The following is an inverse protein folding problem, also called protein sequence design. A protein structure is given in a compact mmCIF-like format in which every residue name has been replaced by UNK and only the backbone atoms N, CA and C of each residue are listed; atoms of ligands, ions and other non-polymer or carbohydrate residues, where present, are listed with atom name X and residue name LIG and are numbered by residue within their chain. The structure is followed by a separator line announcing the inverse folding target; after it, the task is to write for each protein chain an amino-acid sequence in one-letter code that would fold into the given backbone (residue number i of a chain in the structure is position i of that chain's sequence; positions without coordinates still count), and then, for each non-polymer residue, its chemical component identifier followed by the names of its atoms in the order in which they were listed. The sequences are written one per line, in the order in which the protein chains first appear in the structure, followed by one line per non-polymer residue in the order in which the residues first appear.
data_IF_241354722966
#
_entry.id   IF_241354722966
#
_cell.length_a   1.000
_cell.length_b   1.000
_cell.length_c   1.000
_cell.angle_alpha   90.00
_cell.angle_beta   90.00
_cell.angle_gamma   90.00
#
_symmetry.space_group_name_H-M   'P 1'
#
loop_
_entity.id
_entity.type
_entity.pdbx_description
1 polymer ?
#
# COMPACT_ATOMS: atom_id res chain seq x y z
N UNK A 1 -47.10 -12.63 17.91
CA UNK A 1 -46.79 -13.73 16.71
C UNK A 1 -46.84 -13.12 15.47
N UNK A 2 -45.42 -12.35 15.21
CA UNK A 2 -45.67 -11.49 13.61
C UNK A 2 -44.44 -11.52 12.99
N UNK A 3 -43.62 -12.05 13.59
CA UNK A 3 -41.91 -12.16 12.90
C UNK A 3 -41.83 -13.73 12.00
N UNK A 4 -42.62 -14.28 12.50
CA UNK A 4 -42.21 -15.47 11.07
C UNK A 4 -42.90 -15.38 10.17
N UNK A 5 -43.68 -14.99 9.77
CA UNK A 5 -44.63 -14.24 8.60
C UNK A 5 -43.88 -13.48 7.55
N UNK A 6 -42.89 -12.40 7.60
CA UNK A 6 -42.17 -11.41 6.86
C UNK A 6 -40.54 -12.84 7.00
N UNK A 7 -40.40 -13.52 7.46
CA UNK A 7 -38.79 -14.51 6.80
C UNK A 7 -39.61 -15.42 5.87
N UNK A 8 -41.04 -15.86 6.09
CA UNK A 8 -41.16 -17.34 4.88
C UNK A 8 -41.77 -16.16 3.41
N UNK A 9 -41.77 -14.93 3.40
CA UNK A 9 -41.69 -14.43 2.42
C UNK A 9 -40.27 -14.06 1.85
N UNK A 10 -39.54 -13.56 2.82
CA UNK A 10 -38.26 -13.40 1.99
C UNK A 10 -37.41 -14.71 1.13
N UNK A 11 -37.74 -15.76 2.10
CA UNK A 11 -37.41 -17.02 1.75
C UNK A 11 -38.01 -17.28 0.50
N UNK A 12 -39.06 -17.16 0.14
CA UNK A 12 -39.76 -17.48 -1.38
C UNK A 12 -39.77 -16.86 -2.17
N UNK A 13 -39.16 -15.51 -1.73
CA UNK A 13 -39.09 -14.26 -3.00
C UNK A 13 -37.47 -14.97 -3.27
N UNK A 14 -36.22 -15.33 -2.70
CA UNK A 14 -35.27 -15.44 -2.35
C UNK A 14 -34.93 -16.86 -3.53
N UNK A 15 -36.26 -17.71 -3.24
CA UNK A 15 -36.07 -18.96 -4.15
C UNK A 15 -36.89 -18.58 -5.50
N UNK A 16 -37.68 -17.62 -5.94
CA UNK A 16 -38.56 -16.85 -7.06
C UNK A 16 -36.65 -16.87 -8.21
N UNK A 17 -36.32 -16.16 -7.48
CA UNK A 17 -34.70 -14.81 -8.03
C UNK A 17 -34.01 -16.01 -8.36
N UNK A 18 -34.22 -16.64 -10.28
CA UNK A 18 -33.63 -16.71 -10.51
C UNK A 18 -31.89 -15.76 -10.78
N UNK A 19 -30.81 -16.47 -10.28
CA UNK A 19 -29.21 -15.52 -10.55
C UNK A 19 -29.25 -15.69 -11.26
N UNK A 20 -28.79 -14.72 -12.30
CA UNK A 20 -28.76 -14.97 -13.63
C UNK A 20 -27.11 -15.53 -13.72
N UNK A 21 -26.50 -16.37 -14.07
CA UNK A 21 -25.11 -17.35 -14.18
C UNK A 21 -24.42 -15.78 -14.81
N UNK A 22 -23.47 -15.85 -13.82
CA UNK A 22 -22.00 -15.19 -13.88
C UNK A 22 -21.72 -15.40 -14.99
N UNK A 23 -21.56 -13.92 -15.92
CA UNK A 23 -20.76 -13.93 -16.82
C UNK A 23 -19.73 -14.80 -17.39
N UNK A 24 -20.31 -15.59 -18.32
CA UNK A 24 -18.79 -16.59 -19.11
C UNK A 24 -17.10 -16.65 -18.68
N UNK A 25 -16.97 -15.01 -18.32
CA UNK A 25 -15.85 -14.71 -17.87
C UNK A 25 -15.22 -14.27 -16.70
N UNK A 26 -16.34 -14.47 -15.75
CA UNK A 26 -16.24 -14.24 -14.21
C UNK A 26 -15.61 -15.90 -13.63
N UNK A 27 -14.39 -15.56 -13.25
CA UNK A 27 -13.86 -16.09 -12.34
C UNK A 27 -13.85 -15.49 -10.70
N UNK A 28 -14.34 -16.35 -9.71
CA UNK A 28 -13.70 -16.23 -8.76
C UNK A 28 -12.62 -16.54 -7.85
N UNK A 29 -12.02 -15.41 -7.67
CA UNK A 29 -10.52 -15.56 -7.28
C UNK A 29 -10.73 -16.32 -5.88
N UNK A 30 -9.33 -17.64 -5.80
CA UNK A 30 -9.30 -18.52 -4.66
C UNK A 30 -9.15 -17.81 -3.47
N UNK A 31 -10.45 -18.48 -2.33
CA UNK A 31 -10.34 -17.62 -1.19
C UNK A 31 -8.91 -17.08 -0.56
N UNK A 32 -7.70 -17.92 -0.79
CA UNK A 32 -6.29 -17.58 -0.15
C UNK A 32 -5.53 -16.71 -1.33
N UNK A 33 -6.19 -16.06 -2.13
CA UNK A 33 -5.61 -15.40 -2.90
C UNK A 33 -5.98 -14.05 -2.36
N UNK A 34 -4.63 -13.21 -2.45
CA UNK A 34 -5.13 -12.23 -1.77
C UNK A 34 -5.51 -10.68 -2.87
N UNK A 35 -6.26 -10.13 -2.54
CA UNK A 35 -7.08 -9.01 -3.34
C UNK A 35 -5.38 -8.22 -4.05
N UNK A 36 -5.87 -7.96 -5.14
CA UNK A 36 -5.32 -7.42 -5.95
C UNK A 36 -4.44 -5.98 -5.70
N UNK A 37 -3.66 -5.70 -5.19
CA UNK A 37 -2.69 -4.47 -4.69
C UNK A 37 -2.34 -4.24 -6.24
N UNK A 38 -2.81 -3.26 -6.59
CA UNK A 38 -2.30 -2.37 -7.90
C UNK A 38 -1.42 -1.02 -6.92
N UNK A 39 0.19 -1.36 -8.12
CA UNK A 39 1.03 -0.15 -7.42
C UNK A 39 1.51 0.71 -8.79
N UNK A 40 1.49 2.09 -8.22
CA UNK A 40 1.93 2.95 -9.47
C UNK A 40 3.15 3.42 -9.19
N UNK A 41 4.26 3.67 -9.41
CA UNK A 41 4.95 4.10 -9.03
C UNK A 41 5.55 5.33 -9.82
N UNK A 42 5.96 6.69 -9.35
CA UNK A 42 6.85 7.95 -9.77
C UNK A 42 8.19 7.85 -9.43
N UNK A 43 9.04 7.90 -10.35
CA UNK A 43 9.90 8.19 -10.13
C UNK A 43 10.84 9.62 -10.43
N UNK A 44 12.16 10.35 -9.75
CA UNK A 44 11.88 11.77 -10.34
C UNK A 44 12.51 11.57 -11.51
N UNK A 45 12.77 12.39 -12.48
CA UNK A 45 13.21 12.39 -13.64
C UNK A 45 15.04 12.13 -13.50
N UNK A 46 15.61 13.14 -13.14
CA UNK A 46 17.31 13.11 -12.55
C UNK A 46 17.52 12.61 -11.16
N UNK A 47 18.83 11.46 -11.00
CA UNK A 47 19.10 10.99 -10.13
C UNK A 47 18.70 11.72 -8.80
N UNK A 48 18.60 12.03 -7.65
CA UNK A 48 19.07 12.38 -6.23
C UNK A 48 20.29 13.18 -6.01
N UNK A 49 21.38 12.38 -7.28
CA UNK A 49 22.86 13.05 -6.56
C UNK A 49 22.73 14.41 -7.59
N UNK A 50 21.89 14.69 -8.36
CA UNK A 50 22.41 15.54 -10.04
C UNK A 50 21.34 16.91 -9.41
N UNK A 51 20.34 16.78 -8.37
CA UNK A 51 19.68 17.76 -7.91
C UNK A 51 20.09 18.34 -6.72
N UNK A 52 20.09 19.52 -6.93
CA UNK A 52 20.07 20.97 -5.82
C UNK A 52 19.22 20.78 -4.56
N UNK A 53 19.71 21.12 -3.22
CA UNK A 53 18.75 20.94 -2.39
C UNK A 53 17.34 21.39 -2.45
N UNK A 54 17.28 22.74 -2.93
CA UNK A 54 16.64 23.30 -3.65
C UNK A 54 15.26 23.09 -4.44
N UNK A 55 16.36 22.17 -5.72
CA UNK A 55 15.15 21.59 -6.54
C UNK A 55 14.74 20.20 -6.18
N UNK A 56 15.63 19.39 -5.01
CA UNK A 56 14.85 18.42 -4.07
C UNK A 56 13.59 18.33 -3.73
N UNK A 57 13.88 19.88 -2.42
CA UNK A 57 12.87 20.37 -2.19
C UNK A 57 11.63 20.79 -2.79
N UNK A 58 11.79 21.34 -4.01
CA UNK A 58 10.86 21.37 -4.93
C UNK A 58 10.23 20.51 -5.74
N UNK A 59 10.65 19.35 -6.18
CA UNK A 59 10.10 18.12 -6.59
C UNK A 59 9.08 17.35 -5.56
N UNK A 60 10.13 17.21 -4.20
CA UNK A 60 8.90 16.99 -3.03
C UNK A 60 8.13 17.12 -2.94
N UNK A 61 7.77 18.86 -3.04
CA UNK A 61 6.50 19.95 -2.34
C UNK A 61 5.55 19.24 -3.55
N UNK A 62 6.21 18.80 -5.27
CA UNK A 62 5.52 18.75 -6.20
C UNK A 62 4.84 17.32 -6.14
N UNK A 63 5.54 16.39 -5.86
CA UNK A 63 5.10 14.93 -5.70
C UNK A 63 3.74 15.01 -4.54
N UNK A 64 4.06 15.41 -3.19
CA UNK A 64 3.19 15.96 -2.54
C UNK A 64 1.78 15.97 -2.75
N UNK A 65 1.95 17.40 -3.56
CA UNK A 65 0.86 18.24 -4.00
C UNK A 65 0.06 17.30 -5.09
N UNK A 66 0.99 16.29 -5.82
CA UNK A 66 0.49 15.81 -6.63
C UNK A 66 -0.55 14.58 -6.44
N UNK A 67 -0.76 14.24 -5.13
CA UNK A 67 -1.03 12.79 -4.33
C UNK A 67 -2.91 13.31 -4.43
N UNK A 68 -3.63 12.06 -4.50
CA UNK A 68 -4.72 12.13 -5.41
C UNK A 68 -5.40 12.93 -3.62
N UNK A 69 -6.21 14.26 -3.54
CA UNK A 69 -7.17 15.09 -2.83
C UNK A 69 -8.69 14.21 -2.03
N UNK A 70 -8.68 12.43 -2.99
CA UNK A 70 -9.75 11.56 -2.17
C UNK A 70 -9.38 10.33 -1.52
N UNK A 71 -9.47 10.65 0.04
CA UNK A 71 -9.19 9.50 0.89
C UNK A 71 -7.85 9.21 0.47
N UNK A 72 -6.97 9.63 0.58
CA UNK A 72 -5.66 8.83 0.38
C UNK A 72 -4.74 8.76 1.47
N UNK A 73 -3.87 8.58 2.11
CA UNK A 73 -3.36 8.17 3.58
C UNK A 73 -2.03 8.12 2.92
N UNK A 74 -0.80 9.29 3.65
CA UNK A 74 -0.04 9.26 3.39
C UNK A 74 1.06 9.20 4.06
N UNK A 75 2.15 7.93 3.74
CA UNK A 75 2.98 7.60 4.12
C UNK A 75 4.06 8.37 3.97
N UNK A 76 4.88 8.20 5.28
CA UNK A 76 6.78 8.49 4.60
C UNK A 76 7.32 7.40 5.16
N UNK A 77 8.19 6.49 4.27
CA UNK A 77 8.85 5.25 4.74
C UNK A 77 10.83 5.68 4.45
N UNK A 78 11.19 4.91 5.54
CA UNK A 78 12.90 5.23 5.28
C UNK A 78 13.69 3.83 5.77
N UNK A 79 14.48 3.45 5.37
CA UNK A 79 14.97 1.98 6.10
C UNK A 79 16.73 2.81 6.29
N UNK A 80 17.59 1.92 7.42
CA UNK A 80 18.51 2.39 7.34
C UNK A 80 19.48 1.38 8.39
N UNK A 81 20.83 1.29 8.30
CA UNK A 81 21.89 0.19 8.46
C UNK A 81 22.67 1.02 9.16
N UNK A 82 23.23 1.07 10.23
CA UNK A 82 24.32 1.30 11.08
C UNK A 82 25.91 0.25 10.25
N UNK A 83 26.42 0.57 9.67
CA UNK A 83 27.68 -0.23 9.14
C UNK A 83 28.43 -1.07 10.25
N UNK A 84 28.97 -0.37 11.43
CA UNK A 84 29.14 -0.28 12.50
C UNK A 84 28.95 -1.53 13.17
N UNK A 85 27.96 -0.98 13.62
CA UNK A 85 27.43 -2.50 14.62
C UNK A 85 26.21 -3.62 13.65
N UNK A 86 26.11 -3.34 12.96
CA UNK A 86 25.40 -4.10 11.38
C UNK A 86 23.59 -4.19 12.29
N UNK A 87 23.70 -2.84 12.95
CA UNK A 87 22.28 -2.46 12.95
C UNK A 87 21.51 -2.40 12.36
N UNK A 88 19.97 -2.72 12.09
CA UNK A 88 19.33 -2.19 10.34
C UNK A 88 17.88 -1.76 11.18
N UNK A 89 17.58 -1.15 10.84
CA UNK A 89 16.08 -0.45 11.37
C UNK A 89 15.33 0.04 10.57
N UNK A 90 13.59 -0.32 10.17
CA UNK A 90 12.99 0.63 9.14
C UNK A 90 12.02 1.15 9.95
N UNK A 91 11.35 2.21 9.53
CA UNK A 91 10.57 3.66 10.13
C UNK A 91 9.22 3.99 9.07
N UNK A 92 8.16 3.99 9.91
CA UNK A 92 6.89 4.40 8.91
C UNK A 92 6.17 6.05 9.65
N UNK A 93 6.15 6.66 8.92
CA UNK A 93 5.45 7.85 9.78
C UNK A 93 4.18 8.08 8.78
N UNK A 94 3.28 8.06 9.45
CA UNK A 94 1.60 8.81 8.62
C UNK A 94 1.00 9.13 10.29
N UNK A 95 0.14 10.67 9.44
CA UNK A 95 -0.24 11.93 9.99
C UNK A 95 0.76 12.06 11.74
N UNK A 96 0.24 11.93 12.55
CA UNK A 96 0.78 12.08 13.98
C UNK A 96 1.17 10.40 14.89
N UNK A 97 1.04 9.68 13.83
CA UNK A 97 1.79 8.02 13.89
C UNK A 97 3.16 8.35 13.50
N UNK A 98 4.21 7.39 13.92
CA UNK A 98 5.25 7.33 14.03
C UNK A 98 6.03 5.87 14.90
N UNK A 99 6.25 4.79 13.62
CA UNK A 99 6.74 3.59 14.08
C UNK A 99 8.24 2.97 13.53
N UNK A 100 9.07 2.98 14.62
CA UNK A 100 10.04 1.71 14.30
C UNK A 100 10.30 0.59 14.46
N UNK A 101 10.91 -0.28 13.43
CA UNK A 101 10.80 -1.77 13.64
C UNK A 101 12.78 -2.13 13.29
N UNK A 102 12.73 -2.60 14.35
CA UNK A 102 14.21 -3.66 14.39
C UNK A 102 14.00 -4.72 13.40
N UNK A 103 15.37 -4.44 13.01
CA UNK A 103 14.85 -5.78 11.57
C UNK A 103 16.63 -6.60 12.70
N UNK A 104 16.55 -8.10 11.98
CA UNK A 104 18.05 -8.74 12.29
C UNK A 104 18.94 -8.39 12.02
N UNK A 105 20.30 -8.12 12.86
CA UNK A 105 21.50 -7.33 12.38
C UNK A 105 22.18 -8.33 11.08
N UNK A 106 22.96 -7.44 10.52
CA UNK A 106 23.41 -6.88 8.84
C UNK A 106 22.45 -7.41 8.01
N UNK A 107 20.93 -6.94 8.38
CA UNK A 107 20.27 -6.77 7.25
C UNK A 107 20.76 -5.62 6.23
N UNK A 108 20.04 -5.93 4.70
CA UNK A 108 20.46 -5.11 4.52
C UNK A 108 19.81 -3.87 3.77
N UNK A 109 20.13 -2.73 3.51
CA UNK A 109 19.23 -1.20 3.04
C UNK A 109 18.04 -1.79 2.42
N UNK A 110 17.93 -2.64 1.50
CA UNK A 110 17.07 -3.18 0.55
C UNK A 110 15.72 -3.40 1.26
N UNK A 111 16.61 -4.47 2.68
CA UNK A 111 15.78 -4.75 3.48
C UNK A 111 14.55 -4.24 4.61
N UNK A 112 15.69 -3.33 4.92
CA UNK A 112 15.09 -2.37 5.83
C UNK A 112 14.38 -1.60 5.06
N UNK A 113 14.38 -1.31 3.72
CA UNK A 113 13.21 -0.24 2.85
C UNK A 113 12.06 -0.66 2.49
N UNK A 114 11.73 -2.37 2.07
CA UNK A 114 11.08 -3.05 1.88
C UNK A 114 10.40 -3.26 3.28
N UNK A 115 10.71 -3.77 3.86
CA UNK A 115 10.16 -3.79 5.52
C UNK A 115 9.57 -2.80 6.10
N UNK A 116 9.69 -1.42 5.58
CA UNK A 116 8.96 -0.10 5.92
C UNK A 116 8.10 0.09 4.80
N UNK A 117 8.27 -0.32 3.72
CA UNK A 117 7.05 -0.23 2.97
C UNK A 117 5.28 -1.49 3.52
N UNK A 118 6.37 -2.38 3.26
CA UNK A 118 5.47 -3.47 4.01
C UNK A 118 4.53 -3.20 5.24
N UNK A 119 5.14 -2.81 6.00
CA UNK A 119 4.98 -2.19 7.56
C UNK A 119 3.77 -0.76 7.26
N UNK A 120 3.96 0.10 6.00
CA UNK A 120 2.86 1.01 5.76
C UNK A 120 1.84 0.40 4.79
N UNK A 121 1.53 -0.74 4.45
CA UNK A 121 0.67 -1.51 3.45
C UNK A 121 -0.70 -2.35 4.69
N UNK A 122 0.59 -2.51 6.08
CA UNK A 122 0.10 -3.56 6.82
C UNK A 122 -1.05 -2.93 7.48
N UNK A 123 -0.80 -1.35 8.17
CA UNK A 123 -1.35 0.06 8.75
C UNK A 123 -2.60 -0.11 7.63
N UNK A 124 -2.54 0.23 6.26
CA UNK A 124 -3.11 0.64 5.15
C UNK A 124 -4.41 -0.63 5.07
N UNK A 125 -3.94 -1.92 4.96
CA UNK A 125 -4.98 -3.01 4.79
C UNK A 125 -6.22 -2.77 5.52
N UNK A 126 -6.48 -2.82 6.44
CA UNK A 126 -7.65 -2.63 7.35
C UNK A 126 -8.67 -1.40 6.79
N UNK A 127 -8.21 -0.21 6.22
CA UNK A 127 -8.85 0.85 5.86
C UNK A 127 -9.54 1.02 4.62
N UNK A 128 -9.20 -0.17 3.64
CA UNK A 128 -9.46 -0.41 2.24
C UNK A 128 -9.81 0.63 1.64
N UNK A 129 -8.32 1.80 1.62
CA UNK A 129 -8.53 3.00 0.83
C UNK A 129 -7.12 2.82 -0.22
N UNK A 130 -7.15 3.82 -0.91
CA UNK A 130 -6.52 4.22 -1.43
C UNK A 130 -5.05 4.68 -0.75
N UNK A 131 -3.45 4.81 -0.70
CA UNK A 131 -2.29 5.08 0.02
C UNK A 131 -1.19 5.37 -0.86
N UNK A 132 -0.70 6.49 -0.79
CA UNK A 132 0.65 6.89 -1.12
C UNK A 132 1.89 7.12 -0.48
N UNK A 133 2.57 6.55 -0.61
CA UNK A 133 3.87 6.08 0.04
C UNK A 133 5.04 6.62 -0.57
N UNK A 134 6.01 7.37 0.01
CA UNK A 134 6.45 8.37 -0.12
C UNK A 134 7.85 7.64 0.71
N UNK A 135 8.78 7.15 -0.59
CA UNK A 135 10.23 6.37 -0.22
C UNK A 135 11.56 7.11 -1.25
N UNK A 136 12.23 7.58 -0.65
CA UNK A 136 13.71 7.51 -1.42
C UNK A 136 14.03 6.64 -1.99
N UNK A 137 13.90 5.32 -1.58
CA UNK A 137 14.73 4.16 -1.84
C UNK A 137 14.00 3.80 -3.65
N UNK A 138 15.29 4.20 -4.72
CA UNK A 138 14.79 3.65 -5.71
C UNK A 138 15.11 2.14 -5.49
N UNK A 139 15.94 1.45 -5.26
CA UNK A 139 15.65 0.00 -5.33
C UNK A 139 14.54 -0.59 -4.95
N UNK A 140 13.69 0.01 -3.76
CA UNK A 140 12.46 -0.28 -3.41
C UNK A 140 11.45 0.16 -4.67
N UNK A 141 11.50 1.26 -5.34
CA UNK A 141 10.71 0.70 -6.51
C UNK A 141 10.84 0.26 -7.24
N UNK A 142 11.88 -0.23 -7.43
CA UNK A 142 12.40 -1.10 -8.59
C UNK A 142 11.86 -2.67 -8.40
N UNK A 143 12.17 -3.18 -6.97
CA UNK A 143 11.53 -4.25 -6.52
C UNK A 143 9.74 -4.62 -6.11
N UNK A 144 9.18 -3.54 -7.16
CA UNK A 144 7.70 -3.16 -6.88
C UNK A 144 7.26 -4.26 -8.11
N UNK A 145 6.23 -5.11 -7.71
CA UNK A 145 5.99 -5.02 -9.47
C UNK A 145 5.19 -4.10 -10.28
N UNK A 146 5.73 -3.53 -11.28
CA UNK A 146 5.11 -2.66 -12.43
C UNK A 146 3.67 -3.16 -12.76
N UNK A 147 2.66 -2.62 -11.85
CA UNK A 147 1.30 -2.73 -12.88
C UNK A 147 1.06 -1.65 -14.11
N UNK A 148 1.43 -2.57 -15.18
CA UNK A 148 1.24 -1.87 -16.15
C UNK A 148 -0.30 -1.77 -16.55
N UNK A 149 -1.00 -0.65 -16.39
CA UNK A 149 -2.70 -1.07 -17.10
C UNK A 149 -2.83 -1.60 -18.68
#
# INVERSE_FOLDING_TARGET
MSKNIEALNAQQVFLNFQQDPPHPTYSTPAPWEAPPLHFSARKLAKSKADLSPAELASEAKASVRSAPTHATDVFFTGGSVDTTTGTAAAAVHYDKFAALYRLPDNSSTLQTELLAILRALQLAVPRNINVTIHTDSLGVIQALPDCVP
#
